data_IF_047929615167
#
_entry.id   IF_047929615167
#
_cell.length_a   1.000
_cell.length_b   1.000
_cell.length_c   1.000
_cell.angle_alpha   90.00
_cell.angle_beta   90.00
_cell.angle_gamma   90.00
#
_symmetry.space_group_name_H-M   'P 1'
#
loop_
_entity.id
_entity.type
_entity.pdbx_description
1 polymer ?
#
# COMPACT_ATOMS: atom_id res chain seq x y z
N UNK A 1 -5.41 16.86 17.66
CA UNK A 1 -3.91 17.03 17.38
C UNK A 1 -3.55 17.17 16.37
N UNK A 2 -2.41 17.86 15.68
CA UNK A 2 -2.31 18.30 14.47
C UNK A 2 -1.50 17.06 13.27
N UNK A 3 -1.80 17.06 12.52
CA UNK A 3 -1.95 16.41 11.42
C UNK A 3 -0.28 16.05 11.31
N UNK A 4 0.11 16.81 11.45
CA UNK A 4 1.68 16.72 11.67
C UNK A 4 2.01 16.09 12.53
N UNK A 5 1.90 16.08 13.61
CA UNK A 5 2.16 15.13 14.83
C UNK A 5 1.57 13.64 14.39
N UNK A 6 0.32 13.29 13.98
CA UNK A 6 0.28 12.28 13.72
C UNK A 6 1.37 11.22 13.19
N UNK A 7 1.65 12.40 11.76
CA UNK A 7 2.45 11.83 11.10
C UNK A 7 4.04 11.59 11.01
N UNK A 8 4.51 12.12 12.04
CA UNK A 8 5.50 12.06 12.69
C UNK A 8 5.37 10.62 13.41
N UNK A 9 4.47 10.37 14.34
CA UNK A 9 4.42 9.26 14.85
C UNK A 9 4.26 7.90 14.43
N UNK A 10 3.42 8.21 13.15
CA UNK A 10 3.02 6.98 12.38
C UNK A 10 4.79 6.44 12.12
N UNK A 11 5.64 7.59 11.28
CA UNK A 11 6.74 7.23 10.83
C UNK A 11 7.62 6.72 12.41
N UNK A 12 7.74 7.25 13.41
CA UNK A 12 8.78 6.84 14.52
C UNK A 12 8.06 5.23 14.93
N UNK A 13 6.73 4.83 15.38
CA UNK A 13 6.44 3.55 14.94
C UNK A 13 6.61 2.88 14.53
N UNK A 14 6.43 3.61 12.93
CA UNK A 14 7.43 2.25 11.60
C UNK A 14 8.48 1.53 11.48
N UNK A 15 9.27 2.94 11.79
CA UNK A 15 10.71 2.59 11.80
C UNK A 15 11.22 1.87 13.05
N UNK A 16 10.68 1.84 14.66
CA UNK A 16 10.56 0.89 15.30
C UNK A 16 9.86 -0.25 15.66
N UNK A 17 8.74 -0.41 15.07
CA UNK A 17 8.53 -1.99 14.64
C UNK A 17 9.08 -2.64 13.36
N UNK A 18 9.58 -1.64 12.31
CA UNK A 18 10.26 -2.48 11.52
C UNK A 18 11.66 -3.11 11.33
N UNK A 19 12.37 -2.71 12.46
CA UNK A 19 13.74 -2.92 13.54
C UNK A 19 12.78 -3.96 14.31
N UNK A 20 11.91 -4.04 15.38
CA UNK A 20 11.78 -5.17 16.14
C UNK A 20 11.53 -5.96 15.69
N UNK A 21 10.67 -6.38 14.64
CA UNK A 21 10.36 -7.70 13.66
C UNK A 21 11.07 -8.20 12.93
N UNK A 22 12.34 -7.24 12.30
CA UNK A 22 13.67 -7.70 11.76
C UNK A 22 14.58 -8.21 12.63
N UNK A 23 15.12 -7.80 13.71
CA UNK A 23 15.89 -8.10 15.08
C UNK A 23 15.25 -8.81 16.10
N UNK A 24 14.59 -8.69 16.53
CA UNK A 24 13.44 -9.29 17.43
C UNK A 24 12.88 -10.33 17.52
N UNK A 25 11.99 -10.31 16.55
CA UNK A 25 10.63 -11.35 15.89
C UNK A 25 11.56 -12.15 15.18
N UNK A 26 12.72 -12.42 14.88
CA UNK A 26 12.88 -13.73 13.88
C UNK A 26 12.72 -15.00 14.34
N UNK A 27 11.46 -15.17 13.29
CA UNK A 27 11.21 -16.34 13.35
C UNK A 27 11.26 -17.22 11.87
N UNK A 28 11.97 -18.05 11.46
CA UNK A 28 11.99 -18.65 10.18
C UNK A 28 10.57 -18.81 9.52
N UNK A 29 9.67 -19.12 10.15
CA UNK A 29 8.28 -19.53 9.61
C UNK A 29 7.63 -18.26 9.58
N UNK A 30 8.09 -17.08 9.51
CA UNK A 30 7.12 -15.14 8.98
C UNK A 30 7.73 -14.84 7.61
N UNK A 31 8.99 -15.25 7.30
CA UNK A 31 9.53 -14.92 5.81
C UNK A 31 9.72 -13.27 6.32
N UNK A 32 9.40 -12.80 5.00
CA UNK A 32 9.78 -11.45 5.47
C UNK A 32 8.85 -10.49 5.37
N UNK A 33 8.74 -9.90 6.18
CA UNK A 33 7.58 -9.40 6.74
C UNK A 33 8.67 -7.63 6.25
N UNK A 34 7.27 -6.63 5.64
CA UNK A 34 7.82 -5.24 5.45
C UNK A 34 6.54 -4.59 5.83
N UNK A 35 6.91 -3.01 6.79
CA UNK A 35 5.68 -2.28 7.15
C UNK A 35 5.34 -1.48 6.16
N UNK A 36 4.31 -1.62 5.51
CA UNK A 36 4.52 -0.44 4.57
C UNK A 36 3.78 0.97 5.11
N UNK A 37 3.00 0.71 6.07
CA UNK A 37 2.14 2.17 7.27
C UNK A 37 1.92 1.65 8.07
N UNK A 38 1.86 3.01 9.17
CA UNK A 38 1.11 2.92 10.34
C UNK A 38 -0.06 4.04 10.69
N UNK A 39 -0.91 3.40 10.85
CA UNK A 39 -2.28 4.76 10.43
C UNK A 39 -2.49 4.77 12.30
N UNK A 40 -1.86 5.30 13.12
CA UNK A 40 -2.32 6.24 14.33
C UNK A 40 -3.79 6.69 14.36
N UNK A 41 -4.82 6.39 15.39
CA UNK A 41 -5.10 7.07 15.89
C UNK A 41 -5.54 8.59 16.33
N UNK A 42 -6.37 9.60 16.01
CA UNK A 42 -6.45 11.04 16.14
C UNK A 42 -5.92 11.02 17.67
N UNK A 43 -6.49 10.01 18.60
CA UNK A 43 -6.28 9.72 20.07
C UNK A 43 -4.94 9.52 20.42
N UNK A 44 -4.26 8.92 19.17
CA UNK A 44 -3.22 7.66 19.70
C UNK A 44 -3.20 6.55 20.85
N UNK A 45 -4.53 5.91 20.48
CA UNK A 45 -4.59 5.28 21.71
C UNK A 45 -4.68 3.90 20.53
N UNK A 46 -4.59 3.78 19.55
CA UNK A 46 -4.64 3.18 18.61
C UNK A 46 -3.86 3.45 17.19
N UNK A 47 -3.42 2.09 17.01
CA UNK A 47 -2.67 1.96 15.63
C UNK A 47 -2.85 0.83 14.71
N UNK A 48 -3.12 0.93 13.71
CA UNK A 48 -3.41 0.10 12.23
C UNK A 48 -2.01 -0.38 11.94
N UNK A 49 -1.62 -1.33 11.96
CA UNK A 49 0.09 -1.81 11.26
C UNK A 49 -0.33 -2.28 9.85
N UNK A 50 -0.09 -1.95 8.67
CA UNK A 50 -0.05 -2.55 7.90
C UNK A 50 0.88 -3.17 6.81
N UNK A 51 1.02 -4.39 6.86
CA UNK A 51 2.56 -5.35 6.72
C UNK A 51 2.13 -5.93 4.77
N UNK A 52 2.76 -6.41 4.16
CA UNK A 52 2.67 -7.15 3.18
C UNK A 52 4.00 -8.28 3.47
N UNK A 53 3.79 -9.54 2.97
CA UNK A 53 4.67 -10.70 3.18
C UNK A 53 5.46 -10.60 1.67
N UNK A 54 6.59 -10.76 1.79
CA UNK A 54 7.23 -10.99 0.25
C UNK A 54 7.64 -12.32 -0.59
N UNK A 55 7.45 -13.63 0.84
CA UNK A 55 7.85 -14.60 0.09
C UNK A 55 6.72 -14.89 -0.31
N UNK A 56 5.53 -15.66 0.70
CA UNK A 56 4.69 -16.35 0.31
C UNK A 56 3.63 -16.01 0.35
N UNK A 57 2.21 -15.54 -0.35
CA UNK A 57 1.27 -14.93 0.06
C UNK A 57 0.43 -15.59 1.30
N UNK A 58 0.82 -17.42 0.72
CA UNK A 58 0.05 -18.11 2.09
C UNK A 58 0.06 -17.82 3.13
N UNK A 59 1.39 -17.57 3.96
CA UNK A 59 1.98 -17.17 4.73
C UNK A 59 1.03 -15.62 5.58
N UNK A 60 0.58 -15.65 4.67
CA UNK A 60 -0.24 -14.50 5.42
C UNK A 60 -0.96 -14.34 6.70
N UNK A 61 -1.82 -15.01 6.55
CA UNK A 61 -2.61 -15.31 7.55
C UNK A 61 -1.67 -15.67 8.56
N UNK A 62 -0.85 -16.66 8.59
CA UNK A 62 -0.45 -17.25 10.14
C UNK A 62 0.78 -16.14 10.16
N UNK A 63 1.21 -15.15 9.41
CA UNK A 63 1.89 -14.26 10.10
C UNK A 63 1.32 -13.14 10.77
N UNK A 64 -0.19 -12.86 9.88
CA UNK A 64 -1.14 -11.76 11.08
C UNK A 64 -1.18 -12.38 12.35
N UNK A 65 -1.65 -13.35 12.05
CA UNK A 65 -2.24 -14.10 13.78
C UNK A 65 -1.01 -14.08 14.66
N UNK A 66 0.11 -14.42 14.21
CA UNK A 66 1.29 -14.40 15.00
C UNK A 66 1.73 -12.78 15.48
N UNK A 67 1.74 -11.92 14.44
CA UNK A 67 2.17 -10.44 14.98
C UNK A 67 0.70 -10.21 15.81
N UNK A 68 -0.34 -10.84 15.75
CA UNK A 68 -1.38 -10.53 16.19
C UNK A 68 -1.23 -10.50 18.01
N UNK A 69 -0.96 -12.11 18.19
CA UNK A 69 -0.78 -12.78 19.35
C UNK A 69 0.65 -12.01 20.45
N UNK A 70 1.43 -11.82 19.30
CA UNK A 70 2.84 -10.87 19.83
C UNK A 70 2.53 -9.38 19.88
N UNK A 71 1.07 -8.99 19.61
CA UNK A 71 1.16 -7.59 19.73
C UNK A 71 1.53 -6.94 21.62
N UNK A 72 1.09 -7.37 22.29
CA UNK A 72 1.40 -7.28 23.73
C UNK A 72 2.62 -6.85 24.25
N UNK A 73 2.95 -8.18 23.62
CA UNK A 73 4.87 -8.04 23.98
C UNK A 73 5.47 -7.03 23.13
N UNK A 74 5.29 -7.15 21.68
CA UNK A 74 5.85 -5.56 21.08
C UNK A 74 5.11 -4.37 21.49
N UNK A 75 4.28 -4.00 22.00
CA UNK A 75 3.60 -3.12 22.82
C UNK A 75 4.73 -2.76 23.94
N UNK A 76 5.03 -3.87 24.97
CA UNK A 76 5.98 -3.56 25.81
C UNK A 76 7.45 -3.01 25.37
N UNK A 77 8.23 -3.55 24.67
CA UNK A 77 9.27 -3.59 24.10
C UNK A 77 9.27 -2.07 23.07
N UNK A 78 7.94 -1.67 22.36
CA UNK A 78 7.94 -0.08 21.56
C UNK A 78 8.38 0.94 23.19
N UNK A 79 7.23 0.61 24.07
CA UNK A 79 7.24 1.67 25.25
C UNK A 79 8.62 1.61 25.90
N UNK A 80 9.73 1.03 25.42
CA UNK A 80 10.82 0.98 26.07
C UNK A 80 11.91 1.67 24.98
N UNK A 81 11.71 1.51 23.74
CA UNK A 81 12.19 2.58 22.67
C UNK A 81 11.88 3.34 22.01
N UNK A 82 10.25 3.56 22.74
CA UNK A 82 9.88 5.19 22.44
C UNK A 82 9.43 5.80 23.21
N UNK A 83 9.35 7.45 23.18
CA UNK A 83 9.52 8.00 24.19
C UNK A 83 8.25 8.84 24.33
N UNK A 84 7.18 7.81 24.63
CA UNK A 84 5.67 8.52 24.52
C UNK A 84 5.38 8.43 26.08
N UNK A 85 4.29 9.18 26.08
CA UNK A 85 3.66 8.86 27.56
C UNK A 85 2.73 7.61 27.34
N UNK A 86 1.83 7.51 26.30
CA UNK A 86 1.29 6.25 26.33
C UNK A 86 1.35 5.38 24.77
N UNK A 87 2.04 4.31 24.41
CA UNK A 87 2.09 3.61 23.30
C UNK A 87 0.77 3.25 22.69
N UNK A 88 0.11 3.67 21.63
CA UNK A 88 -0.99 3.20 20.92
C UNK A 88 -0.76 1.42 20.92
N UNK A 89 -2.02 0.79 21.60
CA UNK A 89 -2.74 -0.29 20.76
C UNK A 89 -2.23 -0.52 19.49
N UNK A 90 -1.97 -1.57 19.13
CA UNK A 90 -1.73 -2.32 18.11
C UNK A 90 -2.65 -3.33 17.24
N UNK A 91 -2.73 -3.30 16.21
CA UNK A 91 -3.03 -4.40 14.97
C UNK A 91 -2.62 -4.37 13.94
N UNK A 92 -2.48 -5.63 13.73
CA UNK A 92 -1.82 -5.94 12.66
C UNK A 92 -2.67 -6.12 11.02
N UNK A 93 -2.97 -5.65 10.09
CA UNK A 93 -3.12 -5.85 8.85
C UNK A 93 -2.48 -6.00 7.12
N UNK A 94 -3.11 -6.76 6.70
CA UNK A 94 -2.55 -6.58 5.68
C UNK A 94 -2.70 -5.47 4.61
N UNK A 95 -1.81 -5.07 4.09
CA UNK A 95 -1.68 -4.01 2.63
C UNK A 95 -1.87 -4.15 1.81
N UNK A 96 -3.58 -4.00 1.40
CA UNK A 96 -4.03 -4.57 0.25
C UNK A 96 -3.65 -3.47 -0.93
N UNK A 97 -3.02 -2.76 -0.43
CA UNK A 97 -2.99 -1.20 -1.65
C UNK A 97 -2.43 -1.71 -2.95
N UNK A 98 -1.13 -1.95 -2.75
CA UNK A 98 -0.23 -2.58 -4.21
C UNK A 98 -1.11 -3.60 -4.65
N UNK A 99 -2.10 -4.77 -4.11
CA UNK A 99 -2.79 -5.58 -5.07
C UNK A 99 -3.61 -4.48 -5.83
N UNK A 100 -4.48 -3.67 -4.99
CA UNK A 100 -5.47 -2.71 -5.47
C UNK A 100 -5.35 -2.11 -6.85
N UNK A 101 -3.47 -1.50 -6.41
CA UNK A 101 -3.41 -0.70 -7.61
C UNK A 101 -2.70 -1.02 -8.98
N UNK A 102 -2.69 -2.61 -8.50
CA UNK A 102 -2.36 -3.58 -9.37
C UNK A 102 -3.23 -3.99 -10.16
N UNK A 103 -4.46 -4.41 -9.51
CA UNK A 103 -5.90 -4.52 -10.46
C UNK A 103 -6.38 -3.37 -11.22
N UNK A 104 -6.66 -2.37 -10.18
CA UNK A 104 -6.73 -0.76 -11.24
C UNK A 104 -5.81 -0.75 -12.61
N UNK A 105 -4.61 -0.91 -12.30
CA UNK A 105 -3.92 -0.92 -13.99
C UNK A 105 -3.97 -1.84 -14.54
N UNK A 106 -4.84 -3.35 -13.97
CA UNK A 106 -4.85 -4.50 -15.13
C UNK A 106 -6.07 -3.95 -16.01
N UNK A 107 -6.93 -3.47 -14.74
CA UNK A 107 -8.35 -2.43 -15.86
C UNK A 107 -7.93 -1.78 -16.89
N UNK A 108 -7.13 -0.98 -16.88
CA UNK A 108 -6.92 0.10 -17.64
C UNK A 108 -6.20 0.06 -18.33
N UNK A 109 -5.35 -1.32 -18.53
CA UNK A 109 -4.35 -2.02 -19.43
C UNK A 109 -5.63 -2.38 -20.72
N UNK A 110 -6.64 -3.34 -19.58
CA UNK A 110 -8.06 -4.11 -20.63
C UNK A 110 -8.29 -3.10 -21.40
N UNK A 111 -9.20 -1.83 -20.78
CA UNK A 111 -9.44 -0.81 -21.64
C UNK A 111 -8.72 -0.33 -22.92
N UNK A 112 -7.55 -0.52 -22.23
CA UNK A 112 -6.82 0.26 -23.20
C UNK A 112 -6.67 -0.43 -24.46
N UNK A 113 -6.61 -1.73 -24.38
CA UNK A 113 -6.70 -2.77 -25.90
C UNK A 113 -7.95 -2.83 -25.78
N UNK A 114 -8.92 -2.91 -25.31
CA UNK A 114 -10.41 -2.89 -25.93
C UNK A 114 -10.30 -1.48 -27.13
N UNK A 115 -9.55 -0.44 -26.34
CA UNK A 115 -10.09 0.97 -27.34
C UNK A 115 -9.41 0.75 -28.36
N UNK A 116 -7.99 0.00 -28.48
CA UNK A 116 -7.19 -0.26 -29.39
C UNK A 116 -7.65 -1.08 -30.40
N UNK A 117 -8.63 -2.16 -30.37
CA UNK A 117 -9.06 -2.90 -30.90
C UNK A 117 -10.29 -2.41 -31.70
N UNK A 118 -10.83 -1.77 -31.33
CA UNK A 118 -12.43 -0.77 -31.56
C UNK A 118 -11.64 0.39 -32.10
N UNK A 119 -10.79 1.25 -32.21
CA UNK A 119 -9.93 1.89 -33.11
C UNK A 119 -9.42 1.17 -34.34
N UNK A 120 -8.84 -0.40 -34.03
CA UNK A 120 -8.15 -0.93 -35.26
C UNK A 120 -9.65 -1.10 -36.22
N UNK A 121 -10.39 -1.45 -35.78
CA UNK A 121 -11.74 -2.28 -36.21
C UNK A 121 -12.54 -0.59 -37.20
N UNK A 122 -12.61 0.26 -36.31
CA UNK A 122 -12.74 1.94 -36.75
C UNK A 122 -11.97 2.25 -37.95
N UNK A 123 -10.68 1.76 -37.54
CA UNK A 123 -9.65 2.33 -38.96
C UNK A 123 -9.82 1.58 -40.19
N UNK A 124 -10.37 0.06 -40.19
CA UNK A 124 -10.54 -0.62 -41.47
C UNK A 124 -11.81 -0.05 -42.17
N UNK A 125 -12.94 0.34 -41.06
CA UNK A 125 -14.03 0.70 -42.10
C UNK A 125 -14.03 2.47 -42.18
N UNK A 126 -13.03 3.22 -41.42
CA UNK A 126 -13.04 4.50 -41.36
C UNK A 126 -11.91 5.62 -41.49
N UNK A 127 -10.92 4.89 -42.43
CA UNK A 127 -9.44 5.08 -41.77
C UNK A 127 -9.44 6.98 -42.16
N UNK A 128 -10.45 7.41 -43.23
CA UNK A 128 -9.80 8.47 -43.35
C UNK A 128 -10.28 9.58 -42.32
N UNK A 129 -11.94 9.16 -41.76
CA UNK A 129 -12.02 10.14 -40.58
C UNK A 129 -11.40 9.62 -39.48
N UNK A 130 -10.39 8.59 -38.67
CA UNK A 130 -9.76 8.28 -37.57
C UNK A 130 -8.88 9.66 -37.92
N UNK A 131 -8.17 9.71 -39.02
CA UNK A 131 -6.57 10.22 -39.49
C UNK A 131 -7.29 11.99 -39.47
N UNK A 132 -8.40 12.64 -40.05
CA UNK A 132 -8.99 13.70 -39.67
C UNK A 132 -9.11 14.07 -37.72
N UNK A 133 -9.73 13.14 -37.49
CA UNK A 133 -9.85 13.09 -35.75
C UNK A 133 -8.22 13.58 -34.85
N UNK A 134 -7.75 12.45 -35.63
CA UNK A 134 -6.30 12.51 -34.86
C UNK A 134 -5.40 13.84 -35.31
N UNK A 135 -5.78 14.66 -36.74
CA UNK A 135 -5.11 15.53 -37.20
C UNK A 135 -5.92 16.79 -36.27
N UNK A 136 -7.10 16.69 -36.16
CA UNK A 136 -7.82 18.10 -35.23
C UNK A 136 -7.54 18.09 -33.57
N UNK A 137 -7.27 16.65 -32.79
CA UNK A 137 -6.66 16.84 -31.85
C UNK A 137 -5.56 17.25 -31.56
N UNK A 138 -4.45 17.09 -32.26
CA UNK A 138 -3.45 17.71 -32.69
C UNK A 138 -3.23 18.77 -32.83
N UNK A 139 -3.91 19.44 -33.81
CA UNK A 139 -3.75 21.05 -34.15
C UNK A 139 -4.25 21.73 -32.64
N UNK A 140 -5.97 20.91 -32.02
CA UNK A 140 -5.97 21.64 -31.00
C UNK A 140 -4.71 21.64 -30.18
N UNK A 141 -4.72 20.80 -29.59
CA UNK A 141 -3.12 20.41 -28.68
C UNK A 141 -2.17 21.52 -28.91
N UNK A 142 -1.64 21.85 -30.05
CA UNK A 142 -0.71 22.33 -30.60
C UNK A 142 -0.74 24.19 -30.39
N UNK A 143 -2.36 24.47 -30.52
CA UNK A 143 -2.83 25.85 -29.95
C UNK A 143 -2.88 25.81 -28.54
N UNK A 144 -2.73 25.02 -27.83
CA UNK A 144 -2.36 25.06 -26.48
C UNK A 144 -1.28 25.83 -25.82
#
# INVERSE_FOLDING_TARGET
MSTHRLARVAKELQRELSQLILYELRQPNLGFITITRVEPTSDLQYAKVFITVLDDENKLKTVLDALNKASGYIHRVLGKRIRMRYIPRLSFHFDDTVEKEQRIFRLFSEIDKMNNAVKNDTKIINTENTEMIAETQNHSKRKK
#
